data_IF_589875118199
#
_entry.id   IF_589875118199
#
_cell.length_a   1.000
_cell.length_b   1.000
_cell.length_c   1.000
_cell.angle_alpha   90.00
_cell.angle_beta   90.00
_cell.angle_gamma   90.00
#
_symmetry.space_group_name_H-M   'P 1'
#
loop_
_entity.id
_entity.type
_entity.pdbx_description
1 polymer ?
#
# COMPACT_ATOMS: atom_id res chain seq x y z
N UNK A 1 -41.24 -19.37 -23.53
CA UNK A 1 -40.15 -19.81 -22.88
C UNK A 1 -39.20 -18.81 -23.32
N UNK A 2 -39.65 -17.33 -24.30
CA UNK A 2 -38.91 -16.02 -24.58
C UNK A 2 -38.89 -15.19 -23.39
N UNK A 3 -39.58 -14.66 -22.93
CA UNK A 3 -39.85 -13.61 -21.95
C UNK A 3 -39.09 -13.56 -20.89
N UNK A 4 -38.38 -14.33 -20.21
CA UNK A 4 -38.04 -14.63 -18.87
C UNK A 4 -36.76 -14.42 -19.13
N UNK A 5 -35.90 -14.34 -20.43
CA UNK A 5 -34.32 -14.39 -20.54
C UNK A 5 -33.95 -12.35 -20.59
N UNK A 6 -34.61 -11.81 -20.67
CA UNK A 6 -34.56 -10.68 -20.48
C UNK A 6 -33.78 -9.72 -19.41
N UNK A 7 -35.21 -9.97 -18.58
CA UNK A 7 -34.90 -9.23 -16.75
C UNK A 7 -34.05 -10.27 -16.21
N UNK A 8 -33.60 -11.54 -16.72
CA UNK A 8 -32.39 -12.00 -16.04
C UNK A 8 -31.10 -11.50 -16.86
N UNK A 9 -30.57 -10.83 -18.22
CA UNK A 9 -29.82 -10.58 -18.09
C UNK A 9 -29.74 -9.26 -17.72
N UNK A 10 -30.56 -8.70 -17.98
CA UNK A 10 -30.76 -6.73 -17.28
C UNK A 10 -30.12 -6.81 -15.78
N UNK A 11 -30.93 -7.44 -15.13
CA UNK A 11 -30.50 -8.19 -13.46
C UNK A 11 -29.07 -8.68 -13.41
N UNK A 12 -28.30 -9.38 -14.07
CA UNK A 12 -26.96 -9.78 -14.55
C UNK A 12 -26.14 -8.49 -14.82
N UNK A 13 -26.21 -7.54 -15.15
CA UNK A 13 -25.43 -5.96 -15.47
C UNK A 13 -25.17 -5.95 -14.23
N UNK A 14 -27.40 -5.60 -13.73
CA UNK A 14 -27.07 -4.29 -12.43
C UNK A 14 -25.94 -5.04 -11.64
N UNK A 15 -25.92 -6.08 -11.12
CA UNK A 15 -24.92 -6.78 -10.09
C UNK A 15 -23.58 -6.77 -10.49
N UNK A 16 -23.13 -6.42 -11.74
CA UNK A 16 -21.60 -6.47 -12.19
C UNK A 16 -21.64 -4.92 -11.42
N UNK A 17 -22.27 -4.13 -11.52
CA UNK A 17 -21.89 -2.60 -11.69
C UNK A 17 -22.07 -2.17 -9.94
N UNK A 18 -22.14 -2.72 -9.23
CA UNK A 18 -21.91 -2.66 -7.80
C UNK A 18 -20.65 -3.68 -7.22
N UNK A 19 -19.58 -3.82 -8.48
CA UNK A 19 -18.02 -4.50 -7.54
C UNK A 19 -17.77 -3.61 -7.07
N UNK A 20 -17.41 -3.51 -5.73
CA UNK A 20 -16.83 -2.64 -5.36
C UNK A 20 -15.85 -2.10 -5.58
N UNK A 21 -15.90 -0.62 -5.59
CA UNK A 21 -15.06 -0.24 -5.57
C UNK A 21 -14.14 0.00 -4.69
N UNK A 22 -12.70 -0.97 -4.56
CA UNK A 22 -11.47 -1.01 -3.73
C UNK A 22 -10.89 0.19 -3.73
N UNK A 23 -11.36 0.89 -2.98
CA UNK A 23 -10.36 1.74 -2.96
C UNK A 23 -9.33 1.97 -2.65
N UNK A 24 -8.07 1.97 -3.38
CA UNK A 24 -6.76 1.71 -3.13
C UNK A 24 -6.83 2.66 -2.05
N UNK A 25 -5.86 2.33 -0.87
CA UNK A 25 -6.26 3.06 0.80
C UNK A 25 -4.30 3.25 0.59
N UNK A 26 -3.44 4.29 0.29
CA UNK A 26 -2.24 4.71 0.87
C UNK A 26 -1.50 5.63 1.73
N UNK A 27 -0.92 5.88 1.43
CA UNK A 27 -0.32 6.86 2.48
C UNK A 27 1.16 7.18 2.47
N UNK A 28 1.63 8.44 2.08
CA UNK A 28 3.00 8.64 2.07
C UNK A 28 3.27 9.39 3.71
N UNK A 29 4.41 8.48 4.10
CA UNK A 29 4.77 8.79 5.24
C UNK A 29 5.99 9.29 5.23
N UNK A 30 6.60 10.97 5.51
CA UNK A 30 7.57 11.49 5.34
C UNK A 30 7.94 11.68 6.88
N UNK A 31 9.29 11.38 7.34
CA UNK A 31 9.89 11.19 8.67
C UNK A 31 10.70 12.36 8.69
N UNK A 32 10.84 13.43 9.51
CA UNK A 32 12.61 13.91 9.51
C UNK A 32 13.16 13.90 10.55
N UNK A 33 13.97 13.02 10.81
CA UNK A 33 14.98 13.29 11.82
C UNK A 33 16.31 14.50 11.92
N UNK A 34 17.26 14.90 12.69
CA UNK A 34 18.49 15.69 12.86
C UNK A 34 19.67 14.85 11.99
N UNK A 35 19.36 14.01 11.28
CA UNK A 35 20.17 13.30 9.96
C UNK A 35 19.69 12.28 9.30
N UNK A 36 18.70 12.37 9.28
CA UNK A 36 17.68 10.78 8.20
C UNK A 36 16.59 11.71 7.68
N UNK A 37 16.17 11.67 6.77
CA UNK A 37 15.01 11.94 5.77
C UNK A 37 14.54 10.95 5.29
N UNK A 38 13.51 10.49 5.67
CA UNK A 38 12.92 9.14 5.14
C UNK A 38 11.45 9.05 4.84
N UNK A 39 11.28 8.98 3.24
CA UNK A 39 10.18 8.80 2.62
C UNK A 39 9.69 7.79 2.15
N UNK A 40 8.81 7.04 2.52
CA UNK A 40 7.74 5.85 2.27
C UNK A 40 5.97 5.93 1.72
N UNK A 41 6.28 5.67 1.08
CA UNK A 41 4.27 5.37 0.82
C UNK A 41 3.78 3.97 1.05
N UNK A 42 3.24 3.70 1.67
CA UNK A 42 2.30 2.23 2.26
C UNK A 42 1.60 2.52 1.14
N UNK A 43 0.84 1.32 0.60
CA UNK A 43 -0.22 1.13 -0.63
C UNK A 43 -1.16 -0.29 -0.01
N UNK A 44 -2.11 -0.04 0.46
CA UNK A 44 -3.28 -1.31 1.20
C UNK A 44 -3.74 -2.35 -0.07
N UNK A 45 -3.03 -3.87 0.19
CA UNK A 45 -3.66 -4.77 -0.31
C UNK A 45 -4.95 -5.32 0.46
N UNK A 46 -4.77 -5.48 1.45
CA UNK A 46 -5.95 -6.19 2.13
C UNK A 46 -5.81 -5.43 3.54
N UNK A 47 -5.33 -4.74 4.15
CA UNK A 47 -5.36 -4.58 5.54
C UNK A 47 -6.70 -3.84 5.92
N UNK A 48 -7.22 -4.05 6.86
CA UNK A 48 -8.94 -3.38 7.02
C UNK A 48 -8.44 -1.72 7.54
N UNK A 49 -9.36 -0.54 7.02
CA UNK A 49 -8.92 0.37 6.79
C UNK A 49 -8.06 1.07 8.26
N UNK A 50 -9.34 1.09 9.18
CA UNK A 50 -8.53 1.72 10.18
C UNK A 50 -7.27 1.43 10.98
N UNK A 51 -6.87 -0.21 10.71
CA UNK A 51 -5.66 -0.31 11.33
C UNK A 51 -4.58 -0.22 10.00
N UNK A 52 -4.88 0.32 9.01
CA UNK A 52 -4.25 1.04 7.81
C UNK A 52 -4.10 2.36 8.17
N UNK A 53 -4.80 3.08 8.35
CA UNK A 53 -4.51 4.32 8.85
C UNK A 53 -4.17 4.56 10.32
N UNK A 54 -4.51 3.61 11.30
CA UNK A 54 -3.95 4.23 12.61
C UNK A 54 -2.23 3.13 13.22
N UNK A 55 -2.56 2.53 12.69
CA UNK A 55 -1.00 1.59 12.68
C UNK A 55 0.31 1.46 11.90
N UNK A 56 -0.36 1.65 10.37
CA UNK A 56 0.45 1.70 9.53
C UNK A 56 1.24 3.00 9.20
N UNK A 57 0.39 3.56 8.67
CA UNK A 57 0.13 5.40 7.85
C UNK A 57 0.83 6.37 9.36
N UNK A 58 0.55 5.98 10.58
CA UNK A 58 0.80 6.99 11.93
C UNK A 58 1.71 6.28 12.57
N UNK A 59 3.40 5.53 12.19
CA UNK A 59 4.05 4.98 12.75
C UNK A 59 4.36 6.26 13.63
N UNK A 60 4.31 6.21 15.46
CA UNK A 60 4.78 6.75 15.96
C UNK A 60 6.27 6.55 16.48
N UNK A 61 7.23 7.21 15.65
CA UNK A 61 8.69 7.40 15.61
C UNK A 61 9.17 8.54 17.32
N UNK A 62 9.95 8.05 18.02
CA UNK A 62 10.17 8.77 19.32
C UNK A 62 11.13 9.82 18.72
N UNK A 63 11.70 11.17 19.08
CA UNK A 63 11.98 12.20 18.75
C UNK A 63 11.93 12.72 17.12
N UNK A 64 10.76 12.19 16.32
CA UNK A 64 10.75 12.88 15.11
C UNK A 64 9.50 12.95 14.75
N UNK A 65 9.81 13.89 13.78
CA UNK A 65 8.13 14.74 13.02
C UNK A 65 7.90 13.34 11.82
N UNK A 66 6.63 13.50 11.86
CA UNK A 66 6.24 12.42 11.28
C UNK A 66 5.20 13.41 10.02
N UNK A 67 5.01 13.36 9.33
CA UNK A 67 3.88 13.95 8.12
C UNK A 67 3.49 13.30 7.53
N UNK A 68 2.27 12.75 7.56
CA UNK A 68 1.14 11.73 6.91
C UNK A 68 0.63 12.23 5.33
N UNK A 69 1.11 12.06 4.46
CA UNK A 69 -0.75 12.61 3.19
C UNK A 69 -1.31 10.91 3.13
N UNK A 70 -2.22 11.23 3.31
CA UNK A 70 -3.07 10.08 2.30
C UNK A 70 -3.58 10.28 0.90
N UNK A 71 -3.52 9.29 0.47
CA UNK A 71 -4.12 9.85 -0.98
C UNK A 71 -4.16 8.01 -1.49
N UNK A 72 -4.98 8.33 -2.57
CA UNK A 72 -5.38 6.97 -3.57
C UNK A 72 -4.48 6.32 -3.71
N UNK A 73 -3.41 6.77 -4.58
CA UNK A 73 -2.20 5.65 -4.98
C UNK A 73 -0.83 6.44 -4.36
N UNK A 74 0.00 5.65 -4.64
CA UNK A 74 1.19 6.01 -4.17
C UNK A 74 2.08 6.69 -5.65
N UNK A 75 2.82 8.08 -5.21
CA UNK A 75 3.33 8.91 -6.17
C UNK A 75 3.94 8.14 -6.80
N UNK A 76 4.59 8.43 -8.12
CA UNK A 76 5.43 8.19 -9.09
C UNK A 76 6.90 8.62 -8.50
N UNK A 77 7.95 7.60 -8.84
CA UNK A 77 9.35 8.27 -8.52
C UNK A 77 9.93 7.68 -7.42
N UNK A 78 9.27 6.11 -6.34
CA UNK A 78 9.83 5.71 -5.92
C UNK A 78 11.30 5.12 -6.69
N UNK A 79 12.32 4.86 -6.05
CA UNK A 79 13.47 4.16 -6.62
C UNK A 79 13.15 2.34 -6.74
N UNK A 80 12.86 2.38 -5.51
CA UNK A 80 12.33 0.99 -5.37
C UNK A 80 10.78 0.63 -4.75
N UNK A 81 10.23 -0.87 -4.82
CA UNK A 81 9.48 -0.83 -4.37
C UNK A 81 9.21 -2.54 -3.95
N UNK A 82 8.69 -2.66 -2.31
CA UNK A 82 8.52 -4.09 -1.84
C UNK A 82 7.19 -4.05 -2.23
N UNK A 83 7.11 -4.74 -3.21
CA UNK A 83 5.40 -5.51 -3.75
C UNK A 83 5.28 -6.56 -2.79
N UNK A 84 3.86 -6.68 -2.27
CA UNK A 84 3.25 -7.66 -1.72
C UNK A 84 3.80 -8.18 -0.53
N UNK A 85 4.50 -6.83 0.49
CA UNK A 85 4.93 -6.82 1.57
C UNK A 85 3.91 -7.35 2.64
N UNK A 86 4.40 -8.82 2.84
CA UNK A 86 3.42 -9.23 4.44
C UNK A 86 4.21 -8.39 5.71
N UNK A 87 2.71 -8.06 6.12
CA UNK A 87 3.22 -7.43 7.83
C UNK A 87 3.48 -8.48 8.90
N UNK A 88 4.50 -8.27 9.42
CA UNK A 88 4.94 -9.62 10.82
C UNK A 88 4.17 -10.03 11.52
N UNK A 89 4.01 -11.08 11.53
CA UNK A 89 3.20 -11.44 12.38
C UNK A 89 1.55 -11.22 12.26
N UNK A 90 1.43 -11.11 10.70
CA UNK A 90 0.04 -10.53 10.56
C UNK A 90 -0.39 -11.32 8.72
N UNK A 91 -1.62 -11.27 8.67
CA UNK A 91 -1.70 -12.10 7.28
C UNK A 91 -1.53 -10.81 6.43
N UNK A 92 -1.42 -9.63 6.95
CA UNK A 92 -1.81 -8.76 6.06
C UNK A 92 -0.84 -8.14 5.13
N UNK A 93 -1.18 -7.67 3.78
CA UNK A 93 -0.35 -7.75 2.30
C UNK A 93 -0.47 -5.85 2.23
N UNK A 94 0.83 -5.23 1.83
CA UNK A 94 0.88 -4.00 1.77
C UNK A 94 1.86 -3.61 0.29
N UNK A 95 1.97 -2.80 -0.83
CA UNK A 95 3.35 -2.67 -1.24
C UNK A 95 3.74 -1.27 -0.54
N UNK A 96 5.16 -1.42 -0.39
CA UNK A 96 6.21 0.32 0.23
C UNK A 96 6.99 0.14 -0.44
N UNK A 97 6.84 1.60 -1.30
CA UNK A 97 7.48 1.92 -2.32
C UNK A 97 8.07 3.49 -1.16
N UNK A 98 9.70 2.92 -1.79
CA UNK A 98 11.12 3.77 -0.90
C UNK A 98 11.11 5.11 -2.60
N UNK A 99 11.09 6.82 -1.43
CA UNK A 99 12.00 7.68 -2.29
C UNK A 99 12.91 8.51 -1.64
N UNK A 100 13.84 7.94 -1.05
CA UNK A 100 15.24 8.37 -0.79
C UNK A 100 16.31 8.02 -1.96
N UNK A 101 17.56 7.54 -1.17
CA UNK A 101 18.59 7.32 -2.13
C UNK A 101 18.41 5.97 -2.87
N UNK A 102 19.03 5.91 -3.89
CA UNK A 102 19.00 4.21 -4.57
C UNK A 102 19.74 3.39 -3.56
N UNK A 103 20.89 3.93 -3.32
CA UNK A 103 21.91 3.12 -2.70
C UNK A 103 21.37 2.41 -1.33
N UNK A 104 20.53 2.61 -0.88
CA UNK A 104 19.60 2.18 0.66
C UNK A 104 18.80 0.90 -0.23
N UNK A 105 18.78 0.46 -1.44
CA UNK A 105 18.34 -0.43 -1.55
C UNK A 105 18.86 -1.97 -1.87
N UNK A 106 20.61 -1.48 -1.02
CA UNK A 106 21.47 -2.83 -0.77
C UNK A 106 20.70 -3.14 0.67
N UNK A 107 20.07 -2.26 1.20
CA UNK A 107 19.59 -3.00 2.71
C UNK A 107 17.75 -3.15 2.72
N UNK A 108 16.96 -2.71 2.19
CA UNK A 108 15.83 -2.26 1.69
C UNK A 108 15.27 -3.79 0.72
N UNK A 109 15.84 -3.44 -0.25
CA UNK A 109 15.63 -5.17 -0.72
C UNK A 109 16.17 -6.43 -0.24
N UNK A 110 16.51 -6.79 0.29
CA UNK A 110 17.21 -8.03 1.57
C UNK A 110 15.72 -7.97 2.57
N UNK A 111 15.55 -7.07 2.84
CA UNK A 111 14.48 -6.80 4.12
C UNK A 111 13.50 -7.39 3.28
N UNK A 112 13.12 -6.77 2.16
CA UNK A 112 11.91 -6.90 1.68
C UNK A 112 11.83 -8.43 1.20
N UNK A 113 12.65 -8.88 0.46
CA UNK A 113 12.25 -10.51 0.19
C UNK A 113 12.34 -11.33 1.66
N UNK A 114 13.25 -11.23 2.47
CA UNK A 114 13.58 -12.14 3.66
C UNK A 114 12.81 -11.77 4.49
N UNK A 115 12.25 -10.65 5.29
CA UNK A 115 11.88 -10.67 6.20
C UNK A 115 10.40 -10.04 6.03
N UNK A 116 10.24 -9.20 4.95
CA UNK A 116 8.53 -8.95 4.47
C UNK A 116 8.36 -10.03 3.68
N UNK A 117 8.86 -11.04 3.13
CA UNK A 117 8.32 -12.35 2.34
C UNK A 117 7.82 -11.29 0.76
N UNK A 118 8.12 -9.96 0.64
CA UNK A 118 7.90 -9.29 -0.65
C UNK A 118 8.50 -9.60 -1.71
N UNK A 119 8.40 -9.50 -2.70
CA UNK A 119 8.77 -9.17 -4.21
C UNK A 119 9.45 -7.58 -4.38
N UNK A 120 10.83 -7.51 -4.58
CA UNK A 120 11.52 -6.12 -4.67
C UNK A 120 11.14 -6.11 -6.17
N UNK A 121 11.34 -4.56 -6.28
CA UNK A 121 10.78 -4.01 -7.84
C UNK A 121 11.75 -2.97 -7.77
N UNK A 122 13.05 -2.80 -9.06
CA UNK A 122 13.34 -1.17 -8.86
C UNK A 122 13.05 -0.94 -9.72
N UNK A 123 13.22 0.29 -9.94
CA UNK A 123 12.17 1.50 -10.75
C UNK A 123 13.37 2.19 -11.81
#
# INVERSE_FOLDING_TARGET
>A
MRAIWLPVRLALVLLAVTSSQAWAESCVVHSHAERLDVKVCQENINIPPDLFHDGFCKPQLKDQKVEVTYTDQCPTGSFGQCSNAQVANMPYRQNIHYYGVASDAAFLKPFCEQQSKGVWRAR
#
